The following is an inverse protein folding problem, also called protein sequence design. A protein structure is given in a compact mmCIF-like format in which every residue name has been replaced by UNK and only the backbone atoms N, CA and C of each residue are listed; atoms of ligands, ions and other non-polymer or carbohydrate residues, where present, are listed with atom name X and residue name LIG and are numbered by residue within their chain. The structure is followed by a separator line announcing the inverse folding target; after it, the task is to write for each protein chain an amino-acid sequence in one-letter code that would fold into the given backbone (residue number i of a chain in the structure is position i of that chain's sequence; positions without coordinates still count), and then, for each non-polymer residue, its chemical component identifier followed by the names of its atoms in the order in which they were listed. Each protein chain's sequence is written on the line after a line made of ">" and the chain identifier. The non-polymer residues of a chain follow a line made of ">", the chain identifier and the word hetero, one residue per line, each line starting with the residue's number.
data_IF_706732210639
#
_entry.id   IF_706732210639
#
_cell.length_a   1.000
_cell.length_b   1.000
_cell.length_c   1.000
_cell.angle_alpha   90.00
_cell.angle_beta   90.00
_cell.angle_gamma   90.00
#
_symmetry.space_group_name_H-M   'P 1'
#
loop_
_entity.id
_entity.type
_entity.pdbx_description
1 polymer ?
#
# COMPACT_ATOMS: atom_id res chain seq x y z
N UNK A 1 4.96 3.32 14.55
CA UNK A 1 4.64 2.52 13.34
C UNK A 1 4.62 2.87 12.11
N UNK A 2 5.42 1.97 11.08
CA UNK A 2 5.62 3.43 9.82
C UNK A 2 4.15 3.73 9.57
N UNK A 3 4.22 5.02 9.55
CA UNK A 3 2.72 5.71 8.70
C UNK A 3 2.26 5.59 6.99
N UNK A 4 3.65 5.04 6.59
CA UNK A 4 3.10 4.28 5.45
C UNK A 4 2.03 2.91 5.20
N UNK A 5 1.66 2.44 6.19
CA UNK A 5 0.99 1.63 6.18
C UNK A 5 -0.78 2.20 6.42
N UNK A 6 -0.87 3.28 7.02
CA UNK A 6 -2.24 3.90 7.06
C UNK A 6 -2.26 4.59 5.39
N UNK A 7 -1.20 4.87 4.95
CA UNK A 7 -1.21 5.70 3.62
C UNK A 7 -1.32 4.50 2.58
N UNK A 8 -0.83 3.35 2.88
CA UNK A 8 -1.21 2.24 2.24
C UNK A 8 -2.65 1.55 2.21
N UNK A 9 -3.42 1.82 3.05
CA UNK A 9 -4.43 1.03 3.63
C UNK A 9 -5.45 2.17 2.76
N UNK A 10 -5.03 3.44 2.66
CA UNK A 10 -6.15 4.50 1.92
C UNK A 10 -5.92 3.87 0.60
N UNK A 11 -4.80 3.89 -0.09
CA UNK A 11 -4.41 4.10 -1.94
C UNK A 11 -5.12 2.87 -1.82
N UNK A 12 -5.17 1.54 -1.37
CA UNK A 12 -5.66 0.34 -1.46
C UNK A 12 -6.99 0.21 -1.39
N UNK A 13 -7.89 1.19 -0.23
CA UNK A 13 -9.10 0.91 -0.06
C UNK A 13 -9.80 1.76 -1.23
N UNK A 14 -10.00 2.73 -1.61
CA UNK A 14 -9.41 3.22 -3.05
C UNK A 14 -9.53 2.77 -4.25
N UNK A 15 -8.62 1.82 -4.22
CA UNK A 15 -8.15 1.38 -5.40
C UNK A 15 -9.14 -0.15 -5.75
N UNK A 16 -9.53 -0.28 -4.39
CA UNK A 16 -10.94 -1.52 -4.49
C UNK A 16 -11.92 -1.37 -4.96
N UNK A 17 -12.08 0.29 -4.70
CA UNK A 17 -13.62 0.54 -4.38
C UNK A 17 -13.91 1.02 -6.20
N UNK A 18 -13.01 1.31 -6.76
CA UNK A 18 -13.02 1.33 -8.16
C UNK A 18 -12.63 0.07 -9.15
N UNK A 19 -12.61 -0.89 -8.03
CA UNK A 19 -12.63 -2.26 -9.45
C UNK A 19 -13.50 -3.15 -9.69
N UNK A 20 -14.10 -3.43 -11.03
CA UNK A 20 -15.00 -3.84 -11.60
C UNK A 20 -14.85 -5.19 -11.15
N UNK A 21 -16.38 -5.90 -10.76
CA UNK A 21 -16.20 -7.08 -10.63
C UNK A 21 -16.41 -7.55 -9.20
N UNK A 22 -16.16 -6.67 -8.18
CA UNK A 22 -16.68 -7.02 -6.79
C UNK A 22 -18.23 -7.27 -6.56
N UNK A 23 -18.56 -8.02 -5.62
CA UNK A 23 -19.51 -8.03 -5.34
C UNK A 23 -20.05 -7.14 -3.96
N UNK A 24 -21.17 -6.89 -4.18
CA UNK A 24 -21.75 -5.50 -3.34
C UNK A 24 -21.48 -6.06 -2.08
N UNK A 25 -21.25 -7.45 -1.16
CA UNK A 25 -21.01 -7.18 -0.15
C UNK A 25 -18.99 -6.99 0.34
N UNK A 26 -18.23 -7.64 -1.17
CA UNK A 26 -17.05 -7.20 -1.06
C UNK A 26 -16.96 -5.06 -0.70
N UNK A 27 -17.63 -4.71 -1.84
CA UNK A 27 -17.98 -3.44 -1.73
C UNK A 27 -18.18 -2.56 -0.34
N UNK A 28 -19.14 -3.11 0.32
CA UNK A 28 -19.76 -2.62 1.71
C UNK A 28 -18.36 -3.14 2.78
N UNK A 29 -17.93 -4.51 2.66
CA UNK A 29 -17.07 -4.54 3.90
C UNK A 29 -15.55 -3.59 3.50
N UNK A 30 -15.68 -3.74 2.20
CA UNK A 30 -14.06 -2.59 2.01
C UNK A 30 -14.76 -1.39 2.45
N UNK A 31 -15.81 -0.34 2.39
CA UNK A 31 -16.04 0.34 2.62
C UNK A 31 -16.92 0.50 4.11
N UNK A 32 -17.08 -0.51 4.55
CA UNK A 32 -17.14 0.01 6.35
C UNK A 32 -15.69 -0.18 6.95
N UNK A 33 -15.01 -0.81 6.35
CA UNK A 33 -13.83 -0.62 7.36
C UNK A 33 -12.88 0.46 6.79
N UNK A 34 -12.57 1.36 5.62
CA UNK A 34 -12.63 2.57 5.31
C UNK A 34 -13.12 3.61 6.27
N UNK A 35 -14.47 3.59 6.40
CA UNK A 35 -15.23 4.07 7.32
C UNK A 35 -14.16 4.50 8.72
N UNK A 36 -14.10 3.20 9.16
CA UNK A 36 -13.71 3.10 10.75
C UNK A 36 -12.41 4.13 10.65
N UNK A 37 -11.22 3.82 9.54
CA UNK A 37 -10.46 4.33 9.46
C UNK A 37 -10.68 5.73 9.38
N UNK A 38 -11.26 6.46 8.05
CA UNK A 38 -11.74 7.88 8.37
C UNK A 38 -12.23 8.22 9.80
N UNK A 39 -12.98 7.60 10.59
CA UNK A 39 -13.31 7.90 11.54
C UNK A 39 -12.20 8.30 12.91
N UNK A 40 -11.37 7.68 12.55
CA UNK A 40 -10.19 7.84 13.64
C UNK A 40 -9.57 8.63 13.43
N UNK A 41 -8.76 8.47 11.61
CA UNK A 41 -8.27 9.93 11.45
C UNK A 41 -8.74 11.48 11.71
N UNK A 42 -10.44 11.43 11.25
CA UNK A 42 -10.87 12.56 11.81
C UNK A 42 -11.24 13.00 13.21
N UNK A 43 -10.68 11.95 14.00
CA UNK A 43 -11.52 12.55 15.57
C UNK A 43 -9.79 12.64 15.79
N UNK A 44 -8.69 12.03 15.50
CA UNK A 44 -7.27 12.56 16.40
C UNK A 44 -6.70 13.36 15.43
N UNK A 45 -6.51 13.09 14.19
CA UNK A 45 -5.66 13.56 12.70
C UNK A 45 -6.05 14.81 12.09
N UNK A 46 -7.68 15.30 12.76
CA UNK A 46 -8.35 15.99 11.80
C UNK A 46 -7.96 17.23 10.72
N UNK A 47 -6.84 17.52 11.38
CA UNK A 47 -5.67 18.51 10.35
C UNK A 47 -4.72 17.55 8.88
N UNK A 48 -4.78 16.14 9.32
CA UNK A 48 -4.35 15.23 7.71
C UNK A 48 -5.41 15.30 6.59
N UNK A 49 -4.71 15.87 5.61
CA UNK A 49 -5.89 15.54 4.53
C UNK A 49 -5.69 14.39 3.77
N UNK A 50 -6.82 13.55 3.48
CA UNK A 50 -6.50 11.97 2.57
C UNK A 50 -6.88 12.30 1.92
N UNK A 51 -7.61 13.69 1.37
CA UNK A 51 -8.65 13.66 -0.31
C UNK A 51 -7.43 13.73 -1.09
N UNK A 52 -6.40 14.56 -1.35
CA UNK A 52 -5.05 14.33 -2.24
C UNK A 52 -5.01 12.83 -2.44
N UNK A 53 -4.66 11.74 -1.42
CA UNK A 53 -4.29 10.58 -2.08
C UNK A 53 -5.76 9.85 -2.69
N UNK A 54 -6.94 9.80 -1.53
CA UNK A 54 -8.13 9.32 -2.27
C UNK A 54 -8.69 9.43 -3.81
N UNK A 55 -8.18 11.29 -4.24
CA UNK A 55 -8.37 11.17 -5.70
C UNK A 55 -7.25 10.47 -6.70
N UNK A 56 -6.13 10.80 -6.05
CA UNK A 56 -4.98 9.88 -6.69
C UNK A 56 -4.14 8.86 -6.14
N UNK A 57 -4.89 7.69 -5.62
CA UNK A 57 -4.36 6.59 -5.24
C UNK A 57 -2.95 5.74 -5.30
N UNK A 58 -2.64 6.11 -6.82
CA UNK A 58 -1.59 6.26 -7.00
C UNK A 58 0.05 6.54 -7.24
N UNK A 59 -0.74 7.71 -7.13
CA UNK A 59 0.67 9.38 -7.14
C UNK A 59 1.06 8.61 -5.68
N UNK A 60 2.61 8.56 -6.31
CA UNK A 60 3.85 8.14 -4.76
C UNK A 60 3.77 9.62 -4.05
N UNK A 61 3.93 10.85 -5.41
CA UNK A 61 4.08 11.98 -4.38
C UNK A 61 3.41 12.36 -3.70
N UNK A 62 1.75 12.03 -3.32
CA UNK A 62 1.22 12.26 -2.96
C UNK A 62 0.54 11.25 -1.75
N UNK A 63 1.53 10.02 -1.57
CA UNK A 63 1.62 9.42 -0.33
C UNK A 63 2.41 9.71 0.25
N UNK A 64 3.45 9.91 -0.02
CA UNK A 64 4.70 10.60 0.31
C UNK A 64 4.60 11.61 0.92
N UNK A 65 3.48 13.06 0.69
CA UNK A 65 3.12 13.81 1.63
C UNK A 65 2.17 13.85 2.59
N UNK A 66 1.40 12.83 2.10
CA UNK A 66 0.32 12.31 3.73
C UNK A 66 1.49 11.34 4.55
N UNK A 67 2.23 10.84 4.00
CA UNK A 67 2.60 10.16 5.49
C UNK A 67 3.38 11.14 6.09
N UNK A 68 4.21 12.22 5.17
CA UNK A 68 5.10 13.04 6.39
C UNK A 68 3.79 13.94 7.32
N UNK A 69 2.55 14.49 6.29
CA UNK A 69 1.74 14.98 7.47
C UNK A 69 1.43 14.15 8.27
N UNK A 70 0.97 12.87 8.54
CA UNK A 70 0.79 11.96 9.42
C UNK A 70 2.26 11.70 10.52
N UNK A 71 3.35 11.61 10.11
CA UNK A 71 4.46 12.01 11.24
C UNK A 71 4.54 13.41 11.88
N UNK A 72 4.20 14.32 11.31
CA UNK A 72 4.35 15.74 11.89
C UNK A 72 3.22 15.91 12.78
N UNK A 73 1.75 15.03 12.09
CA UNK A 73 0.63 14.96 13.58
C UNK A 73 1.07 13.70 14.43
N UNK A 74 2.07 13.43 14.69
CA UNK A 74 2.51 12.77 15.76
C UNK A 74 1.42 11.47 15.64
N UNK A 75 1.10 10.80 14.38
CA UNK A 75 0.55 9.12 13.82
C UNK A 75 1.38 8.12 14.47
N UNK A 76 2.67 8.36 14.58
CA UNK A 76 3.60 7.24 14.71
C UNK A 76 3.51 6.69 16.02
N UNK A 77 3.04 5.70 15.91
CA UNK A 77 2.60 4.81 17.59
C UNK A 77 1.33 4.71 17.85
N UNK A 78 0.50 5.30 16.95
CA UNK A 78 -0.86 5.13 17.22
C UNK A 78 -1.33 3.81 16.91
N UNK A 79 -1.89 2.77 17.92
CA UNK A 79 -2.33 1.50 18.11
C UNK A 79 -3.58 1.40 17.02
N UNK A 80 -4.40 2.28 17.38
CA UNK A 80 -5.93 2.49 17.11
C UNK A 80 -5.74 2.74 15.52
N UNK A 81 -5.07 3.63 15.22
CA UNK A 81 -5.38 4.28 13.84
C UNK A 81 -4.22 2.98 13.01
N UNK A 82 -3.38 2.27 13.47
CA UNK A 82 -3.17 0.68 13.02
C UNK A 82 -3.99 0.07 13.11
N UNK A 83 -4.39 -0.81 13.85
CA UNK A 83 -5.54 -1.48 13.97
C UNK A 83 -6.51 -1.24 12.70
N UNK A 84 -6.85 -0.20 12.34
CA UNK A 84 -7.63 0.10 11.65
C UNK A 84 -7.32 0.25 10.12
N UNK A 85 -5.89 0.54 9.80
CA UNK A 85 -5.26 0.70 8.81
C UNK A 85 -5.16 -1.03 8.58
N UNK A 86 -4.66 -1.55 9.38
CA UNK A 86 -4.64 -2.89 8.46
C UNK A 86 -5.86 -3.47 8.96
N UNK A 87 -6.88 -3.54 9.57
CA UNK A 87 -7.99 -3.83 8.90
C UNK A 87 -8.71 -3.38 7.61
N UNK A 88 -8.69 -2.41 7.13
CA UNK A 88 -8.56 -1.82 5.49
C UNK A 88 -7.98 -2.91 4.80
N UNK A 89 -6.55 -3.22 4.95
CA UNK A 89 -5.74 -3.69 4.08
C UNK A 89 -6.15 -5.54 3.98
N UNK A 90 -6.73 -6.35 4.91
CA UNK A 90 -6.98 -7.14 5.79
C UNK A 90 -8.41 -7.27 4.72
N UNK A 91 -8.73 -6.64 5.04
CA UNK A 91 -10.01 -6.35 3.96
C UNK A 91 -10.46 -6.51 2.39
N UNK A 92 -9.31 -5.36 1.98
CA UNK A 92 -9.24 -5.47 0.30
C UNK A 92 -8.52 -6.82 0.17
N UNK A 93 -7.63 -7.27 0.91
CA UNK A 93 -6.77 -8.91 0.48
C UNK A 93 -7.63 -9.35 0.46
N UNK A 94 -8.90 -9.88 1.00
CA UNK A 94 -9.37 -10.50 1.29
C UNK A 94 -10.49 -10.81 -0.03
N UNK A 95 -11.00 -10.06 -0.58
CA UNK A 95 -12.02 -9.32 -1.44
C UNK A 95 -11.56 -8.67 -3.01
N UNK A 96 -9.89 -8.42 -2.83
CA UNK A 96 -9.62 -7.96 -4.52
C UNK A 96 -8.15 -8.23 -4.11
N UNK A 97 -8.03 -9.62 -4.29
CA UNK A 97 -6.52 -10.42 -4.08
C UNK A 97 -5.34 -9.45 -5.38
N UNK A 98 -6.42 -8.91 -6.77
CA UNK A 98 -5.80 -8.13 -7.82
C UNK A 98 -5.31 -6.58 -7.38
N UNK A 99 -6.18 -5.98 -6.23
CA UNK A 99 -5.87 -4.54 -5.88
C UNK A 99 -4.99 -5.00 -4.61
N UNK A 100 -4.86 -5.87 -4.26
CA UNK A 100 -2.97 -6.10 -3.60
C UNK A 100 -1.57 -6.18 -4.48
N UNK A 101 -0.73 -4.67 -4.72
CA UNK A 101 0.36 -5.16 -5.50
C UNK A 101 0.87 -5.88 -4.79
N UNK A 102 0.77 -7.07 -5.96
CA UNK A 102 1.65 -8.57 -6.09
C UNK A 102 2.63 -7.63 -6.11
N UNK A 103 3.83 -7.36 -5.36
CA UNK A 103 5.70 -7.12 -5.24
C UNK A 103 5.65 -8.76 -5.28
N UNK A 104 6.84 -8.90 -5.87
CA UNK A 104 7.66 -10.26 -5.36
C UNK A 104 8.77 -9.48 -4.09
N UNK A 105 9.38 -8.24 -4.44
CA UNK A 105 10.26 -7.86 -3.20
C UNK A 105 9.91 -6.39 -2.83
N UNK A 106 9.48 -5.81 -1.70
CA UNK A 106 9.21 -4.49 -1.95
C UNK A 106 10.31 -3.89 -0.59
N UNK A 107 11.16 -3.17 -1.16
CA UNK A 107 12.30 -2.60 -0.28
C UNK A 107 11.54 -1.09 -0.04
N UNK A 108 11.81 -0.31 1.10
CA UNK A 108 11.58 0.87 1.47
C UNK A 108 12.70 1.18 2.65
N UNK A 109 13.24 2.20 2.11
CA UNK A 109 14.08 2.81 3.28
C UNK A 109 15.21 1.81 3.44
N UNK A 110 15.94 1.50 2.59
CA UNK A 110 17.11 0.16 3.15
C UNK A 110 18.41 1.37 2.63
N UNK A 111 19.31 1.20 3.58
CA UNK A 111 20.90 1.41 3.90
C UNK A 111 21.39 -0.07 4.55
N UNK A 112 22.74 -0.19 3.59
CA UNK A 112 23.22 -1.37 3.16
C UNK A 112 24.72 -1.32 2.62
N UNK A 113 25.50 -2.23 3.33
CA UNK A 113 26.97 -2.36 2.24
C UNK A 113 26.96 -3.01 0.81
N UNK A 114 25.87 -4.00 0.90
CA UNK A 114 25.73 -4.51 0.04
C UNK A 114 24.76 -5.36 -0.25
N UNK A 115 23.94 -5.09 -1.71
CA UNK A 115 22.43 -5.35 -1.36
C UNK A 115 22.61 -6.62 -3.03
N UNK A 116 21.92 -7.68 -3.18
CA UNK A 116 21.63 -8.53 -3.72
C UNK A 116 20.51 -9.28 -4.17
N UNK A 117 19.68 -9.21 -4.89
CA UNK A 117 18.63 -9.65 -5.10
C UNK A 117 18.60 -10.96 -6.39
N UNK A 118 18.38 -12.44 -6.13
CA UNK A 118 18.35 -12.97 -7.36
C UNK A 118 17.54 -14.29 -7.67
N UNK A 119 17.02 -14.41 -8.34
CA UNK A 119 15.55 -15.35 -8.87
C UNK A 119 14.53 -15.05 -8.27
N UNK A 120 13.77 -13.78 -8.70
CA UNK A 120 13.00 -13.61 -8.45
C UNK A 120 11.90 -13.71 -9.87
N UNK A 121 10.64 -14.59 -8.94
CA UNK A 121 9.51 -14.82 -10.25
C UNK A 121 8.19 -14.24 -9.65
N UNK A 122 7.54 -12.99 -10.48
CA UNK A 122 6.36 -12.35 -10.07
C UNK A 122 5.37 -13.04 -11.10
N UNK A 123 3.91 -13.46 -10.80
CA UNK A 123 2.76 -13.40 -11.64
C UNK A 123 1.49 -12.50 -11.09
N UNK A 124 1.38 -11.43 -12.25
CA UNK A 124 0.44 -10.71 -12.26
C UNK A 124 1.12 -9.55 -11.21
N UNK A 125 1.93 -9.01 -11.68
CA UNK A 125 2.61 -8.24 -10.48
C UNK A 125 4.21 -7.89 -10.29
N UNK A 126 4.30 -7.05 -10.11
CA UNK A 126 5.51 -6.47 -9.82
C UNK A 126 6.98 -7.23 -9.50
N UNK A 127 7.75 -7.11 -10.08
CA UNK A 127 8.91 -8.31 -9.72
C UNK A 127 9.55 -7.53 -8.71
N UNK A 128 10.72 -6.63 -8.44
CA UNK A 128 11.41 -6.02 -7.49
C UNK A 128 10.59 -4.06 -7.53
N UNK A 129 10.06 -3.68 -6.33
CA UNK A 129 9.41 -2.03 -5.63
C UNK A 129 10.45 -2.07 -5.13
N UNK A 130 11.94 -0.91 -5.23
CA UNK A 130 12.31 -0.46 -4.39
C UNK A 130 12.40 1.17 -4.24
N UNK A 131 12.49 1.61 -2.63
CA UNK A 131 12.60 3.10 -2.41
C UNK A 131 13.42 3.37 -1.61
N UNK A 132 14.27 4.64 -1.38
CA UNK A 132 15.04 4.66 -0.66
C UNK A 132 16.14 3.74 -0.06
N UNK A 133 16.88 3.49 -1.60
CA UNK A 133 17.81 2.32 -0.98
C UNK A 133 19.04 2.96 -0.90
N UNK A 134 19.93 2.56 0.05
CA UNK A 134 21.60 3.77 -0.23
C UNK A 134 22.45 2.40 -0.20
N UNK A 135 22.68 1.90 -1.17
CA UNK A 135 23.96 0.83 -1.00
C UNK A 135 25.26 1.65 -1.03
N UNK A 136 26.09 1.25 -0.49
CA UNK A 136 27.36 2.34 -0.36
C UNK A 136 27.93 1.20 -1.16
N UNK A 137 28.32 -0.32 -1.05
CA UNK A 137 29.06 -1.22 -2.30
C UNK A 137 28.50 -1.62 -3.41
N UNK A 138 28.08 -3.00 -3.15
CA UNK A 138 27.81 -3.54 -4.75
C UNK A 138 25.88 -3.67 -4.75
N UNK A 139 25.37 -3.04 -5.31
CA UNK A 139 23.70 -3.60 -5.88
C UNK A 139 23.35 -4.07 -7.03
N UNK A 140 23.04 -5.17 -6.46
CA UNK A 140 22.49 -6.65 -7.74
C UNK A 140 21.67 -6.71 -7.91
N UNK A 141 20.45 -6.61 -8.89
CA UNK A 141 19.43 -7.21 -9.36
C UNK A 141 19.16 -8.06 -9.89
N UNK A 142 19.56 -9.72 -10.03
CA UNK A 142 19.66 -10.98 -11.33
C UNK A 142 18.31 -11.95 -10.96
N UNK A 143 18.08 -12.23 -12.30
CA UNK A 143 17.01 -13.38 -12.72
C UNK A 143 15.71 -12.97 -12.37
N UNK A 144 15.14 -11.79 -12.61
CA UNK A 144 13.94 -11.33 -12.27
C UNK A 144 12.88 -11.56 -13.62
N UNK A 145 11.88 -12.43 -13.55
CA UNK A 145 10.96 -13.26 -13.97
C UNK A 145 9.16 -12.25 -14.11
N UNK A 146 9.17 -11.68 -14.46
CA UNK A 146 7.67 -11.16 -14.14
C UNK A 146 6.77 -11.82 -15.50
N UNK A 147 5.50 -12.71 -15.03
CA UNK A 147 4.71 -13.53 -16.06
C UNK A 147 3.31 -12.11 -15.95
N UNK A 148 2.80 -11.98 -16.80
CA UNK A 148 1.71 -11.22 -16.87
C UNK A 148 0.53 -12.35 -16.60
N UNK A 149 -0.26 -12.00 -15.57
CA UNK A 149 -1.55 -12.62 -15.68
C UNK A 149 -2.21 -13.03 -16.78
N UNK A 150 -2.67 -14.41 -16.99
CA UNK A 150 -3.14 -14.88 -18.17
C UNK A 150 -4.83 -14.00 -18.51
N UNK A 151 -5.00 -13.24 -19.56
CA UNK A 151 -6.44 -12.33 -19.43
C UNK A 151 -7.40 -13.66 -19.74
N UNK A 152 -7.81 -14.03 -19.46
CA UNK A 152 -9.24 -14.41 -19.42
C UNK A 152 -10.14 -14.32 -20.45
N UNK A 153 -9.90 -14.54 -21.61
CA UNK A 153 -11.13 -14.23 -23.11
C UNK A 153 -12.61 -14.57 -22.13
N UNK A 154 -13.65 -13.55 -22.25
CA UNK A 154 -14.94 -13.44 -21.68
C UNK A 154 -15.76 -14.23 -23.08
#
# INVERSE_FOLDING_TARGET
>A
MDPNVVVAAIAAAVSAGATAGLTDTAKAAVADAYKVLKGVLARKYGSVDVVMVEAKPASLARQDVLEAELVEAGADGDDELRGAAEQVLRVVHQYVPQAAELVGVKLTRVKAGELKIARIKATGASGVDARDVEVTGEFVIRDVEVEASPTHPH
#
